data_IF_355654642083
#
_entry.id   IF_355654642083
#
_cell.length_a   1.000
_cell.length_b   1.000
_cell.length_c   1.000
_cell.angle_alpha   90.00
_cell.angle_beta   90.00
_cell.angle_gamma   90.00
#
_symmetry.space_group_name_H-M   'P 1'
#
loop_
_entity.id
_entity.type
_entity.pdbx_description
1 polymer ?
#
# COMPACT_ATOMS: atom_id res chain seq x y z
N UNK A 1 9.01 15.84 -5.94
CA UNK A 1 7.97 15.46 -5.03
C UNK A 1 8.56 15.24 -3.34
N UNK A 2 7.87 16.03 -2.44
CA UNK A 2 8.64 15.40 -1.59
C UNK A 2 7.94 14.12 -0.67
N UNK A 3 8.67 12.57 -0.49
CA UNK A 3 8.91 11.96 0.39
C UNK A 3 7.24 11.37 1.17
N UNK A 4 6.93 12.78 1.39
CA UNK A 4 5.76 12.88 2.74
C UNK A 4 4.61 12.84 1.98
N UNK A 5 4.72 13.79 0.82
CA UNK A 5 3.55 13.71 -0.57
C UNK A 5 3.18 12.13 -1.16
N UNK A 6 4.02 11.44 -1.42
CA UNK A 6 4.17 10.31 -1.56
C UNK A 6 3.40 9.20 -1.16
N UNK A 7 4.10 9.36 0.61
CA UNK A 7 3.30 8.51 1.70
C UNK A 7 1.93 8.75 1.73
N UNK A 8 1.38 9.86 1.94
CA UNK A 8 0.00 10.40 1.82
C UNK A 8 -0.84 9.72 1.02
N UNK A 9 -0.38 10.63 -0.89
CA UNK A 9 -0.92 9.48 -1.97
C UNK A 9 -0.88 8.03 -2.15
N UNK A 10 0.07 7.40 -1.21
CA UNK A 10 -0.36 5.88 -1.24
C UNK A 10 -0.79 5.42 -0.64
N UNK A 11 -1.36 6.08 0.66
CA UNK A 11 -1.86 5.62 1.79
C UNK A 11 -3.46 5.87 1.14
N UNK A 12 -3.87 7.40 0.46
CA UNK A 12 -5.30 7.46 0.38
C UNK A 12 -5.49 6.52 -0.54
N UNK A 13 -4.49 5.77 -1.89
CA UNK A 13 -5.01 5.09 -2.90
C UNK A 13 -5.03 3.82 -2.41
N UNK A 14 -4.53 3.24 -1.44
CA UNK A 14 -4.36 2.06 -0.85
C UNK A 14 -5.95 1.88 0.12
N UNK A 15 -6.16 3.25 0.76
CA UNK A 15 -7.42 2.85 1.37
C UNK A 15 -8.65 2.98 0.61
N UNK A 16 -8.79 4.02 -0.43
CA UNK A 16 -9.88 4.01 -1.27
C UNK A 16 -10.08 2.22 -1.99
N UNK A 17 -8.87 2.17 -2.33
CA UNK A 17 -8.37 0.51 -3.03
C UNK A 17 -9.21 -0.92 -2.46
N UNK A 18 -9.10 -0.47 -1.33
CA UNK A 18 -9.82 -1.48 0.21
C UNK A 18 -10.92 -1.09 0.44
N UNK A 19 -11.34 0.06 0.64
CA UNK A 19 -12.95 0.07 0.17
C UNK A 19 -13.95 -0.30 -1.18
N UNK A 20 -12.90 -0.04 -2.31
CA UNK A 20 -13.66 -0.95 -3.74
C UNK A 20 -13.10 -2.04 -3.51
N UNK A 21 -12.55 -3.07 -2.98
CA UNK A 21 -12.42 -4.22 -3.07
C UNK A 21 -13.18 -5.56 -2.83
N UNK A 22 -14.87 -4.69 -2.50
CA UNK A 22 -15.89 -5.38 -2.56
C UNK A 22 -16.77 -5.78 -3.76
N UNK A 23 -16.14 -5.28 -4.98
CA UNK A 23 -17.01 -5.01 -5.91
C UNK A 23 -16.85 -6.09 -7.04
N UNK A 24 -18.00 -6.96 -7.47
CA UNK A 24 -18.26 -8.25 -8.28
C UNK A 24 -17.13 -8.84 -9.08
N UNK A 25 -16.80 -7.53 -9.69
CA UNK A 25 -16.31 -7.91 -11.02
C UNK A 25 -14.47 -7.28 -10.57
N UNK A 26 -13.86 -6.73 -10.15
CA UNK A 26 -12.44 -7.05 -9.51
C UNK A 26 -11.91 -7.65 -9.01
N UNK A 27 -10.87 -8.39 -9.12
CA UNK A 27 -10.34 -9.83 -8.55
C UNK A 27 -9.45 -9.52 -7.36
N UNK A 28 -9.18 -8.31 -6.92
CA UNK A 28 -8.66 -7.45 -6.38
C UNK A 28 -9.37 -7.46 -4.57
N UNK A 29 -8.78 -8.14 -3.92
CA UNK A 29 -9.56 -8.15 -2.47
C UNK A 29 -8.36 -7.26 -1.71
N UNK A 30 -9.11 -6.90 -0.32
CA UNK A 30 -8.08 -5.97 0.32
C UNK A 30 -6.66 -6.12 0.25
N UNK A 31 -6.54 -7.38 0.59
CA UNK A 31 -4.85 -7.90 0.62
C UNK A 31 -3.74 -7.67 -0.44
N UNK A 32 -4.62 -8.06 -1.53
CA UNK A 32 -4.37 -7.25 -3.03
C UNK A 32 -3.95 -5.76 -2.78
N UNK A 33 -4.70 -5.28 -2.80
CA UNK A 33 -4.58 -3.58 -2.52
C UNK A 33 -3.24 -3.05 -1.77
N UNK A 34 -3.32 -3.78 -0.14
CA UNK A 34 -2.17 -3.94 0.49
C UNK A 34 -0.53 -4.05 0.03
N UNK A 35 -1.02 -4.91 -0.53
CA UNK A 35 0.62 -5.42 -0.94
C UNK A 35 0.95 -4.86 -2.37
N UNK A 36 0.08 -4.23 -2.90
CA UNK A 36 0.91 -2.95 -4.08
C UNK A 36 1.01 -2.05 -3.16
N UNK A 37 0.29 -1.55 -2.18
CA UNK A 37 1.26 -0.30 -1.56
C UNK A 37 2.38 -0.18 -0.76
N UNK A 38 2.25 -1.43 -0.34
CA UNK A 38 3.79 -1.91 0.09
C UNK A 38 4.96 -2.01 -0.94
N UNK A 39 4.45 -2.65 -1.81
CA UNK A 39 5.63 -2.64 -3.15
C UNK A 39 5.84 -1.08 -3.77
N UNK A 40 4.79 -0.18 -3.78
CA UNK A 40 5.13 1.00 -4.13
C UNK A 40 5.62 1.80 -3.40
N UNK A 41 5.23 1.55 -1.94
CA UNK A 41 6.35 2.79 -0.93
C UNK A 41 7.97 2.00 -0.68
N UNK A 42 7.91 0.77 -1.03
CA UNK A 42 9.45 0.22 -0.85
C UNK A 42 9.91 0.53 -2.54
N UNK A 43 9.44 0.74 -3.57
CA UNK A 43 10.21 1.19 -4.61
C UNK A 43 10.24 2.71 -4.61
N UNK A 44 9.79 3.93 -4.15
CA UNK A 44 9.82 4.94 -3.82
C UNK A 44 10.95 5.49 -2.80
N UNK A 45 11.95 4.30 -2.21
CA UNK A 45 12.60 4.61 -1.19
C UNK A 45 11.75 4.88 0.36
N UNK A 46 10.40 5.55 0.13
CA UNK A 46 9.73 5.68 1.71
C UNK A 46 9.56 4.68 2.95
N UNK A 47 10.46 3.57 2.46
CA UNK A 47 10.40 2.37 3.36
C UNK A 47 11.20 1.57 3.12
N UNK A 48 12.33 1.03 3.98
CA UNK A 48 13.57 0.18 3.53
C UNK A 48 12.95 -1.21 4.08
N UNK A 49 13.88 -2.17 3.45
CA UNK A 49 13.54 -3.98 3.55
C UNK A 49 13.16 -4.22 5.67
N UNK A 50 14.27 -3.71 5.98
CA UNK A 50 14.28 -3.89 7.82
C UNK A 50 12.78 -3.26 8.08
N UNK A 51 12.14 -2.16 7.59
CA UNK A 51 11.36 -1.58 8.23
C UNK A 51 10.07 -2.11 7.67
N UNK A 52 9.99 -2.79 6.69
CA UNK A 52 8.91 -3.71 6.25
C UNK A 52 8.36 -4.81 6.93
N UNK A 53 9.39 -5.58 7.22
CA UNK A 53 9.62 -6.57 8.09
C UNK A 53 9.35 -6.26 9.15
N UNK A 54 9.56 -5.23 9.93
CA UNK A 54 9.24 -4.77 11.15
C UNK A 54 7.92 -4.54 11.16
N UNK A 55 6.70 -4.33 10.37
CA UNK A 55 5.53 -3.97 10.27
C UNK A 55 4.95 -4.98 10.24
N UNK A 56 4.94 -6.50 10.07
CA UNK A 56 4.72 -7.41 9.74
C UNK A 56 4.24 -8.57 11.67
N UNK A 57 3.35 -8.37 11.70
CA UNK A 57 3.02 -9.23 13.40
C UNK A 57 3.14 -10.91 12.97
N UNK A 58 3.68 -11.34 13.27
CA UNK A 58 4.05 -12.43 13.19
C UNK A 58 3.17 -13.50 13.91
#
# INVERSE_FOLDING_TARGET
MNLDWIVVAAFAAVYVGMAMGRWPWLAVDRTGVALIGAIFLFLTGAMDAGDAVKAIDF
#
